data_IF_605563766205
#
_entry.id   IF_605563766205
#
_cell.length_a   1.000
_cell.length_b   1.000
_cell.length_c   1.000
_cell.angle_alpha   90.00
_cell.angle_beta   90.00
_cell.angle_gamma   90.00
#
_symmetry.space_group_name_H-M   'P 1'
#
loop_
_entity.id
_entity.type
_entity.pdbx_description
1 polymer ?
#
# COMPACT_ATOMS: atom_id res chain seq x y z
N UNK A 1 19.52 -41.47 -18.25
CA UNK A 1 19.53 -40.57 -20.24
C UNK A 1 19.90 -39.01 -19.30
N UNK A 2 21.21 -38.77 -20.47
CA UNK A 2 21.47 -37.46 -20.47
C UNK A 2 20.66 -36.86 -21.96
N UNK A 3 19.98 -35.56 -21.64
CA UNK A 3 19.19 -34.53 -21.88
C UNK A 3 19.83 -33.48 -22.57
N UNK A 4 19.63 -32.97 -23.78
CA UNK A 4 20.26 -31.52 -24.18
C UNK A 4 19.46 -31.80 -26.05
N UNK A 5 17.98 -30.33 -25.62
CA UNK A 5 17.32 -30.48 -26.84
C UNK A 5 17.70 -28.99 -26.72
N UNK A 6 17.53 -28.39 -27.91
CA UNK A 6 17.33 -27.22 -28.44
C UNK A 6 16.56 -27.00 -29.64
N UNK A 7 15.66 -25.72 -29.46
CA UNK A 7 14.45 -25.63 -30.61
C UNK A 7 13.82 -23.92 -30.41
N UNK A 8 12.77 -23.45 -30.91
CA UNK A 8 12.60 -22.43 -30.61
C UNK A 8 11.14 -22.47 -31.06
N UNK A 9 10.44 -21.72 -29.74
CA UNK A 9 8.88 -20.87 -29.93
C UNK A 9 8.41 -20.63 -31.46
N UNK A 10 7.56 -20.72 -32.50
CA UNK A 10 7.34 -19.86 -33.28
C UNK A 10 8.67 -19.24 -34.40
N UNK A 11 9.64 -20.33 -33.96
CA UNK A 11 10.88 -19.88 -34.83
C UNK A 11 11.77 -18.88 -34.40
N UNK A 12 11.47 -17.87 -33.53
CA UNK A 12 12.39 -16.53 -32.78
C UNK A 12 12.78 -17.06 -31.65
N UNK A 13 11.86 -17.47 -30.71
CA UNK A 13 11.99 -17.47 -29.03
C UNK A 13 13.18 -19.26 -29.04
N UNK A 14 14.13 -18.62 -28.63
CA UNK A 14 14.91 -20.27 -28.24
C UNK A 14 14.78 -20.68 -26.94
N UNK A 15 14.76 -22.35 -27.08
CA UNK A 15 14.24 -22.96 -25.87
C UNK A 15 15.13 -23.95 -25.90
N UNK A 16 15.86 -23.73 -24.91
CA UNK A 16 16.88 -24.92 -24.75
C UNK A 16 16.16 -26.17 -23.16
N UNK A 17 16.04 -27.31 -23.55
CA UNK A 17 15.94 -27.99 -22.37
C UNK A 17 17.52 -28.98 -22.20
N UNK A 18 17.99 -29.13 -20.95
CA UNK A 18 19.23 -29.92 -20.56
C UNK A 18 18.59 -30.42 -19.07
N UNK A 19 19.52 -31.73 -19.21
CA UNK A 19 19.80 -32.42 -17.87
C UNK A 19 19.53 -34.05 -17.80
N UNK A 20 19.42 -34.33 -17.06
CA UNK A 20 19.23 -36.26 -16.92
C UNK A 20 17.44 -36.83 -16.56
N UNK A 21 17.41 -37.30 -17.07
CA UNK A 21 15.74 -38.22 -16.95
C UNK A 21 16.10 -39.80 -16.89
N UNK A 22 15.94 -40.70 -15.89
CA UNK A 22 15.61 -41.80 -15.77
C UNK A 22 14.33 -42.55 -15.30
N UNK A 23 13.73 -42.34 -16.70
CA UNK A 23 12.09 -42.96 -15.75
C UNK A 23 11.93 -44.27 -15.80
N UNK A 24 12.70 -45.08 -16.37
CA UNK A 24 13.00 -46.83 -15.76
C UNK A 24 13.13 -47.08 -14.78
N UNK A 25 13.56 -46.20 -13.61
CA UNK A 25 13.83 -46.42 -12.33
C UNK A 25 12.55 -46.65 -11.59
N UNK A 26 13.01 -47.19 -10.10
CA UNK A 26 11.87 -47.37 -9.52
C UNK A 26 12.26 -47.15 -8.26
N UNK A 27 11.78 -46.01 -7.70
CA UNK A 27 11.00 -44.86 -7.88
C UNK A 27 12.17 -44.27 -9.81
N UNK A 28 11.26 -43.54 -10.36
CA UNK A 28 11.80 -42.01 -11.43
C UNK A 28 12.65 -41.39 -10.52
N UNK A 29 13.88 -40.88 -11.83
CA UNK A 29 14.36 -39.61 -11.62
C UNK A 29 14.46 -38.84 -12.61
N UNK A 30 13.93 -37.29 -12.45
CA UNK A 30 15.05 -36.46 -13.25
C UNK A 30 15.57 -35.37 -12.20
N UNK A 31 16.50 -34.29 -13.28
CA UNK A 31 16.91 -33.17 -13.18
C UNK A 31 16.98 -32.72 -14.07
N UNK A 32 16.33 -31.84 -14.59
CA UNK A 32 16.26 -30.81 -16.01
C UNK A 32 15.80 -29.56 -15.26
N UNK A 33 16.93 -28.93 -16.66
CA UNK A 33 16.68 -27.40 -16.76
C UNK A 33 15.87 -26.81 -18.12
N UNK A 34 14.91 -26.29 -18.27
CA UNK A 34 13.76 -26.02 -19.56
C UNK A 34 14.24 -24.27 -19.19
N UNK A 35 14.64 -23.86 -20.31
CA UNK A 35 14.70 -21.92 -20.54
C UNK A 35 14.02 -21.66 -21.99
N UNK A 36 12.95 -20.83 -21.66
CA UNK A 36 12.34 -19.90 -22.95
C UNK A 36 12.99 -18.70 -22.83
N UNK A 37 12.95 -17.78 -23.95
CA UNK A 37 13.64 -16.58 -23.65
C UNK A 37 13.04 -15.47 -24.98
N UNK A 38 11.97 -14.86 -24.74
CA UNK A 38 11.68 -13.90 -25.37
C UNK A 38 10.25 -14.45 -26.33
N UNK A 39 9.34 -14.87 -25.30
CA UNK A 39 8.41 -15.80 -25.92
C UNK A 39 7.68 -14.64 -26.04
N UNK A 40 6.72 -14.59 -27.01
CA UNK A 40 5.37 -13.22 -27.29
C UNK A 40 4.12 -13.93 -26.49
N UNK A 41 3.85 -13.16 -25.63
CA UNK A 41 2.51 -13.46 -24.48
C UNK A 41 1.67 -12.96 -24.95
N UNK A 42 1.50 -12.32 -26.60
CA UNK A 42 0.37 -12.15 -27.03
C UNK A 42 -0.18 -13.24 -27.78
N UNK A 43 0.04 -13.87 -28.09
CA UNK A 43 0.24 -15.58 -28.53
C UNK A 43 -0.42 -16.44 -27.44
N UNK A 44 -0.18 -16.10 -26.21
CA UNK A 44 -0.72 -17.05 -25.31
C UNK A 44 -2.41 -16.88 -24.90
N UNK A 45 -3.14 -15.50 -25.70
CA UNK A 45 -4.36 -14.97 -25.04
C UNK A 45 -5.16 -15.68 -25.11
N UNK A 46 -5.21 -17.03 -25.58
CA UNK A 46 -6.37 -18.35 -25.70
C UNK A 46 -6.72 -18.67 -24.38
N UNK A 47 -5.18 -18.77 -24.02
CA UNK A 47 -5.12 -19.03 -22.54
C UNK A 47 -5.32 -18.01 -21.14
N UNK A 48 -4.72 -16.79 -21.32
CA UNK A 48 -5.12 -16.25 -20.24
C UNK A 48 -6.74 -15.20 -20.30
N UNK A 49 -6.94 -15.62 -21.36
CA UNK A 49 -8.72 -15.36 -21.74
C UNK A 49 -9.44 -16.26 -21.05
N UNK A 50 -9.25 -17.67 -20.46
CA UNK A 50 -9.93 -18.49 -20.14
C UNK A 50 -9.28 -18.54 -18.24
N UNK A 51 -8.19 -18.32 -18.44
CA UNK A 51 -7.78 -18.52 -16.98
C UNK A 51 -7.43 -17.09 -15.67
N UNK A 52 -7.57 -16.18 -16.77
CA UNK A 52 -7.29 -14.15 -16.34
C UNK A 52 -8.07 -13.71 -16.70
N UNK A 53 -9.00 -13.74 -17.69
CA UNK A 53 -10.21 -13.13 -17.69
C UNK A 53 -9.74 -12.32 -18.57
N UNK A 54 -8.52 -11.79 -18.95
CA UNK A 54 -7.44 -10.84 -19.83
C UNK A 54 -7.17 -11.31 -21.23
N UNK A 55 -7.24 -10.76 -22.36
CA UNK A 55 -6.46 -11.04 -23.59
C UNK A 55 -4.78 -10.49 -22.80
N UNK A 56 -3.90 -10.77 -23.62
CA UNK A 56 -2.60 -10.34 -23.79
C UNK A 56 -2.66 -9.35 -25.12
N UNK A 57 -2.68 -8.24 -24.94
CA UNK A 57 -2.21 -6.84 -25.86
C UNK A 57 -0.60 -7.17 -26.35
N UNK A 58 0.57 -6.96 -25.04
CA UNK A 58 1.61 -7.05 -25.79
C UNK A 58 2.39 -7.82 -24.16
N UNK A 59 3.37 -8.20 -24.35
CA UNK A 59 4.53 -8.55 -23.61
C UNK A 59 5.42 -9.73 -23.76
N UNK A 60 6.93 -9.73 -23.22
CA UNK A 60 7.59 -10.80 -23.70
C UNK A 60 8.17 -11.33 -22.19
N UNK A 61 8.00 -13.08 -22.36
CA UNK A 61 8.17 -13.91 -21.52
C UNK A 61 9.12 -14.62 -21.84
N UNK A 62 10.17 -14.70 -20.50
CA UNK A 62 11.14 -15.28 -20.36
C UNK A 62 11.14 -16.31 -19.09
N UNK A 63 11.29 -17.70 -19.20
CA UNK A 63 11.06 -18.51 -18.31
C UNK A 63 12.44 -19.64 -17.88
N UNK A 64 12.76 -19.61 -16.61
CA UNK A 64 13.73 -20.53 -16.17
C UNK A 64 13.35 -21.61 -15.40
N UNK A 65 12.89 -23.18 -15.65
CA UNK A 65 12.31 -23.64 -14.68
C UNK A 65 13.85 -24.83 -14.66
N UNK A 66 13.60 -24.76 -13.14
CA UNK A 66 14.88 -26.18 -12.68
C UNK A 66 13.79 -27.27 -12.09
N UNK A 67 13.56 -28.51 -12.35
CA UNK A 67 12.87 -29.58 -11.90
C UNK A 67 13.80 -30.94 -11.48
N UNK A 68 13.46 -31.11 -10.22
CA UNK A 68 14.04 -32.32 -9.93
C UNK A 68 13.22 -33.51 -9.22
N UNK A 69 13.31 -34.68 -9.90
CA UNK A 69 12.22 -35.49 -8.82
C UNK A 69 13.20 -36.74 -8.52
N UNK A 70 13.22 -36.75 -7.13
CA UNK A 70 13.66 -38.08 -6.52
C UNK A 70 12.53 -38.76 -5.49
N UNK A 71 12.88 -40.11 -5.31
CA UNK A 71 12.49 -40.76 -4.18
C UNK A 71 10.24 -39.81 -4.07
N UNK A 72 10.07 -40.08 -5.22
CA UNK A 72 8.63 -39.14 -5.75
C UNK A 72 8.38 -37.96 -5.42
N UNK A 73 9.61 -37.36 -4.73
CA UNK A 73 9.56 -35.94 -3.95
C UNK A 73 9.81 -34.98 -5.15
N UNK A 74 9.11 -34.02 -5.94
CA UNK A 74 9.27 -33.36 -6.99
C UNK A 74 9.10 -31.93 -5.95
N UNK A 75 10.93 -31.15 -6.95
CA UNK A 75 10.83 -29.93 -6.09
C UNK A 75 11.54 -29.59 -7.34
N UNK A 76 10.85 -28.38 -7.89
CA UNK A 76 10.94 -27.50 -8.68
C UNK A 76 10.65 -25.84 -8.30
N UNK A 77 11.74 -24.68 -9.24
CA UNK A 77 12.20 -23.70 -9.61
C UNK A 77 11.60 -23.54 -10.75
N UNK A 78 10.39 -22.13 -10.44
CA UNK A 78 10.18 -21.64 -11.94
C UNK A 78 10.57 -19.61 -11.92
N UNK A 79 11.74 -19.49 -12.18
CA UNK A 79 11.35 -17.99 -12.40
C UNK A 79 11.02 -17.57 -13.85
N UNK A 80 9.93 -16.41 -13.58
CA UNK A 80 9.50 -16.13 -14.46
C UNK A 80 9.49 -14.31 -14.71
N UNK A 81 10.26 -14.15 -16.10
CA UNK A 81 10.39 -12.70 -15.95
C UNK A 81 9.41 -12.46 -17.21
N UNK A 82 8.82 -11.18 -17.17
CA UNK A 82 7.69 -10.75 -18.14
C UNK A 82 8.08 -8.97 -18.56
N UNK A 83 8.54 -8.90 -19.51
CA UNK A 83 8.96 -6.91 -19.97
C UNK A 83 7.53 -7.07 -20.77
N UNK A 84 7.35 -5.57 -20.37
CA UNK A 84 6.24 -4.83 -21.09
C UNK A 84 5.08 -4.90 -21.42
N UNK A 85 4.61 -6.14 -20.03
CA UNK A 85 3.09 -6.72 -19.83
C UNK A 85 1.92 -5.20 -20.37
N UNK A 86 0.91 -5.80 -21.20
CA UNK A 86 -0.20 -5.00 -21.18
C UNK A 86 -0.92 -5.47 -21.15
N UNK A 87 -2.46 -5.36 -20.49
CA UNK A 87 -3.43 -6.11 -20.52
C UNK A 87 -4.46 -6.08 -22.17
N UNK A 88 -5.21 -6.56 -22.62
CA UNK A 88 -5.58 -6.56 -23.58
C UNK A 88 -7.37 -5.98 -22.99
N UNK A 89 -8.40 -6.62 -23.98
CA UNK A 89 -9.88 -6.72 -23.80
C UNK A 89 -10.03 -7.67 -22.44
N UNK A 90 -10.90 -7.45 -21.75
CA UNK A 90 -11.32 -8.26 -20.82
C UNK A 90 -12.33 -9.13 -21.82
N UNK A 91 -11.87 -10.60 -21.27
CA UNK A 91 -12.55 -11.76 -21.73
C UNK A 91 -13.49 -12.40 -20.46
N UNK A 92 -14.73 -12.39 -20.43
CA UNK A 92 -15.65 -13.50 -19.68
C UNK A 92 -15.31 -14.68 -20.05
N UNK A 93 -15.21 -14.98 -18.64
CA UNK A 93 -15.25 -16.84 -18.65
C UNK A 93 -15.46 -17.07 -17.26
N UNK A 94 -15.62 -18.17 -17.22
CA UNK A 94 -16.29 -18.72 -15.93
C UNK A 94 -15.38 -19.46 -14.98
N UNK A 95 -13.90 -19.50 -15.89
CA UNK A 95 -12.78 -20.01 -15.08
C UNK A 95 -11.71 -18.99 -15.04
N UNK A 96 -12.03 -17.58 -15.04
CA UNK A 96 -11.06 -16.60 -14.27
C UNK A 96 -11.64 -16.45 -13.23
N UNK A 97 -9.65 -16.75 -12.61
CA UNK A 97 -9.99 -15.68 -11.56
C UNK A 97 -10.50 -14.26 -11.54
N UNK A 98 -11.29 -14.03 -10.10
CA UNK A 98 -12.20 -12.67 -10.02
C UNK A 98 -10.65 -11.59 -9.35
N UNK A 99 -9.52 -11.67 -10.17
CA UNK A 99 -8.98 -10.29 -9.29
C UNK A 99 -8.48 -9.40 -10.58
N UNK A 100 -8.10 -7.82 -8.95
CA UNK A 100 -8.08 -6.43 -9.55
C UNK A 100 -6.69 -6.75 -10.45
N UNK A 101 -6.66 -7.33 -11.98
CA UNK A 101 -5.41 -7.44 -12.35
C UNK A 101 -4.45 -5.98 -13.02
N UNK A 102 -4.87 -5.18 -13.39
CA UNK A 102 -4.79 -3.49 -13.18
C UNK A 102 -3.99 -3.55 -12.45
N UNK A 103 -4.05 -3.54 -11.34
CA UNK A 103 -3.69 -3.07 -9.95
C UNK A 103 -2.48 -4.13 -9.64
N UNK A 104 -3.02 -5.34 -9.44
CA UNK A 104 -1.63 -6.44 -9.61
C UNK A 104 -0.64 -5.97 -10.88
N UNK A 105 -0.49 -5.70 -11.75
CA UNK A 105 0.46 -5.34 -12.76
C UNK A 105 1.54 -4.17 -12.35
N UNK A 106 0.23 -3.03 -11.59
CA UNK A 106 1.17 -1.82 -11.45
C UNK A 106 1.75 -2.25 -10.20
N UNK A 107 1.39 -2.71 -9.27
CA UNK A 107 2.42 -3.08 -8.03
C UNK A 107 3.62 -3.78 -8.10
N UNK A 108 3.49 -5.18 -9.31
CA UNK A 108 4.55 -5.78 -9.83
C UNK A 108 5.47 -5.46 -10.74
N UNK A 109 5.18 -4.67 -11.69
CA UNK A 109 5.85 -3.77 -12.47
C UNK A 109 6.51 -2.55 -11.97
N UNK A 110 8.10 -2.94 -12.12
CA UNK A 110 8.76 -2.04 -11.86
C UNK A 110 9.36 -0.72 -12.79
N UNK A 111 10.06 -0.13 -12.66
CA UNK A 111 10.01 0.95 -13.41
C UNK A 111 11.31 0.85 -14.84
N UNK A 112 11.10 -0.38 -15.18
CA UNK A 112 12.05 -0.69 -16.17
C UNK A 112 10.90 -1.31 -17.45
N UNK A 113 9.35 -1.86 -16.50
CA UNK A 113 8.41 -2.41 -17.34
C UNK A 113 8.57 -3.97 -16.95
N UNK A 114 9.26 -4.09 -16.02
CA UNK A 114 9.83 -5.78 -15.55
C UNK A 114 8.85 -6.28 -14.36
N UNK A 115 7.99 -7.15 -14.78
CA UNK A 115 7.96 -8.48 -13.43
C UNK A 115 8.95 -9.02 -13.54
N UNK A 116 9.29 -9.80 -12.15
CA UNK A 116 10.65 -10.65 -11.61
C UNK A 116 9.40 -11.32 -10.49
N UNK A 117 8.97 -13.17 -10.59
CA UNK A 117 8.86 -13.64 -9.95
C UNK A 117 9.60 -15.10 -9.69
N UNK A 118 10.07 -15.52 -8.64
CA UNK A 118 10.31 -16.77 -8.34
C UNK A 118 8.86 -17.58 -7.54
N UNK A 119 8.57 -18.63 -7.97
CA UNK A 119 8.00 -19.10 -7.62
C UNK A 119 8.23 -20.55 -7.60
N UNK A 120 8.51 -20.95 -6.30
CA UNK A 120 8.59 -22.53 -5.80
C UNK A 120 7.22 -23.67 -6.34
N UNK A 121 7.77 -24.66 -6.31
CA UNK A 121 6.78 -25.80 -6.55
C UNK A 121 7.88 -27.40 -5.65
N UNK A 122 7.02 -27.30 -4.81
CA UNK A 122 7.20 -28.85 -4.14
C UNK A 122 6.25 -29.81 -4.10
N UNK A 123 6.30 -31.00 -4.01
CA UNK A 123 5.30 -32.14 -3.31
C UNK A 123 6.06 -33.84 -3.88
N UNK A 124 4.31 -34.43 -3.20
CA UNK A 124 4.85 -35.70 -3.23
C UNK A 124 4.13 -36.13 -5.15
N UNK A 125 5.06 -36.50 -6.20
CA UNK A 125 4.05 -37.15 -7.16
C UNK A 125 2.87 -38.36 -7.47
N UNK A 126 3.17 -38.86 -6.47
CA UNK A 126 2.44 -39.90 -5.97
C UNK A 126 1.00 -39.63 -5.19
N UNK A 127 0.96 -38.10 -4.62
CA UNK A 127 -0.37 -37.70 -3.92
C UNK A 127 -1.41 -37.79 -5.38
N UNK A 128 -2.65 -38.02 -5.46
CA UNK A 128 -3.86 -37.65 -6.31
C UNK A 128 -4.20 -36.42 -5.80
N UNK A 129 -3.74 -35.75 -5.08
CA UNK A 129 -4.43 -34.11 -4.83
C UNK A 129 -2.95 -33.35 -5.46
N UNK A 130 -2.00 -33.78 -5.95
CA UNK A 130 -0.91 -32.78 -6.41
C UNK A 130 -1.11 -32.70 -7.90
N UNK A 131 -0.71 -31.42 -8.47
CA UNK A 131 -0.27 -31.56 -9.51
C UNK A 131 0.28 -30.67 -9.87
N UNK A 132 1.62 -30.46 -10.68
CA UNK A 132 2.57 -29.31 -11.00
C UNK A 132 1.68 -27.88 -11.63
N UNK A 133 0.42 -27.94 -11.99
CA UNK A 133 -0.17 -27.15 -12.74
C UNK A 133 -1.16 -26.65 -11.98
N UNK A 134 -1.77 -27.03 -10.84
CA UNK A 134 -2.95 -26.72 -9.97
C UNK A 134 -1.53 -25.56 -8.75
N UNK A 135 -0.48 -26.62 -8.38
CA UNK A 135 0.00 -25.84 -7.17
C UNK A 135 0.66 -24.24 -7.88
N UNK A 136 0.92 -24.64 -9.35
CA UNK A 136 1.90 -23.00 -9.92
C UNK A 136 0.58 -22.19 -9.89
N UNK A 137 -0.56 -22.55 -10.56
CA UNK A 137 -1.53 -21.60 -10.88
C UNK A 137 -2.56 -21.14 -9.68
N UNK A 138 -2.59 -21.76 -8.28
CA UNK A 138 -2.47 -21.40 -7.02
C UNK A 138 -1.54 -20.37 -6.01
N UNK A 139 -0.06 -20.76 -6.60
CA UNK A 139 0.81 -19.97 -6.19
C UNK A 139 0.73 -18.30 -6.80
N UNK A 140 0.48 -18.03 -7.94
CA UNK A 140 0.40 -17.14 -9.02
C UNK A 140 -0.96 -16.36 -8.47
N UNK A 141 -1.75 -17.28 -8.42
CA UNK A 141 -3.28 -16.45 -7.47
C UNK A 141 -3.03 -16.16 -6.21
N UNK A 142 -2.45 -16.73 -5.14
CA UNK A 142 -2.04 -16.45 -3.98
C UNK A 142 -0.82 -15.26 -4.23
N UNK A 143 0.38 -14.60 -5.32
CA UNK A 143 0.84 -13.58 -5.71
C UNK A 143 0.13 -12.34 -5.62
N UNK A 144 -0.58 -12.61 -6.39
CA UNK A 144 -1.45 -11.51 -6.96
C UNK A 144 -2.40 -10.86 -5.81
N UNK A 145 -3.50 -11.93 -5.01
CA UNK A 145 -3.97 -12.03 -3.99
C UNK A 145 -3.58 -11.13 -3.08
N UNK A 146 -2.22 -11.56 -2.95
CA UNK A 146 -1.40 -10.91 -1.66
C UNK A 146 -1.22 -9.34 -2.08
N UNK A 147 -1.05 -8.55 -3.30
CA UNK A 147 0.01 -8.11 -3.67
C UNK A 147 -1.49 -7.02 -3.51
N UNK A 148 -2.93 -7.16 -4.07
CA UNK A 148 -3.59 -6.25 -3.91
C UNK A 148 -4.87 -6.44 -2.74
N UNK A 149 -4.23 -7.55 -1.88
CA UNK A 149 -4.92 -6.92 -0.48
C UNK A 149 -4.35 -6.50 0.47
N UNK A 150 -3.03 -6.62 0.29
CA UNK A 150 -1.80 -6.01 0.74
C UNK A 150 -0.73 -4.91 0.42
N UNK A 151 -1.26 -3.86 -0.47
CA UNK A 151 -0.47 -3.19 -1.46
C UNK A 151 0.39 -2.63 -0.44
N UNK A 152 0.27 -1.76 0.52
CA UNK A 152 1.13 -0.50 1.34
C UNK A 152 2.40 -1.78 2.43
N UNK A 153 1.97 -3.33 2.37
CA UNK A 153 2.98 -4.32 2.77
C UNK A 153 3.98 -4.28 1.68
N UNK A 154 3.68 -4.70 0.39
CA UNK A 154 4.45 -5.05 -0.79
C UNK A 154 5.70 -3.53 -0.93
N UNK A 155 5.05 -2.52 -0.89
CA UNK A 155 5.45 -1.29 -1.28
C UNK A 155 6.37 -1.04 0.20
N UNK A 156 6.27 -1.67 1.37
CA UNK A 156 7.57 -0.85 2.47
C UNK A 156 8.25 -2.29 2.54
N UNK A 157 8.00 -3.33 2.01
CA UNK A 157 9.36 -4.42 1.32
C UNK A 157 9.97 -4.00 0.34
N UNK A 158 9.39 -3.07 -0.70
CA UNK A 158 10.48 -2.31 -1.50
C UNK A 158 11.69 -1.76 -0.89
N UNK A 159 11.82 -1.35 0.53
CA UNK A 159 12.57 -0.72 1.05
C UNK A 159 12.44 -0.78 1.94
N UNK A 160 12.45 -2.25 2.58
CA UNK A 160 13.13 -2.93 3.72
C UNK A 160 12.24 -2.01 4.99
N UNK A 161 11.20 -1.81 4.96
CA UNK A 161 10.82 -1.06 5.61
C UNK A 161 9.17 -1.58 6.55
N UNK A 162 9.23 -2.09 7.90
CA UNK A 162 8.05 -2.73 8.51
C UNK A 162 6.94 -1.91 8.90
N UNK A 163 7.13 -0.68 8.39
CA UNK A 163 5.84 0.70 8.91
C UNK A 163 4.79 0.36 8.39
N UNK A 164 3.65 0.61 9.01
CA UNK A 164 2.42 1.11 8.24
C UNK A 164 2.30 2.37 7.41
N UNK A 165 2.92 1.97 5.91
CA UNK A 165 2.76 3.13 4.69
C UNK A 165 1.49 3.82 4.32
N UNK A 166 0.39 2.88 4.68
CA UNK A 166 -1.19 3.68 4.31
C UNK A 166 -1.62 4.48 5.26
N UNK A 167 -1.14 4.43 6.75
CA UNK A 167 -1.56 5.58 7.85
C UNK A 167 -0.72 6.35 8.13
N UNK A 168 -0.92 7.82 7.84
CA UNK A 168 -0.36 8.39 8.50
C UNK A 168 -0.28 9.36 9.67
N UNK A 169 -0.17 9.29 10.73
CA UNK A 169 -0.47 9.99 12.04
C UNK A 169 0.08 11.61 12.45
N UNK A 170 -0.79 11.72 12.61
CA UNK A 170 -0.51 13.51 12.81
C UNK A 170 -1.55 13.63 14.37
N UNK A 171 -0.54 14.95 15.16
CA UNK A 171 -1.33 15.21 16.24
C UNK A 171 -2.49 16.06 16.44
N UNK A 172 -3.28 15.37 17.30
CA UNK A 172 -4.68 16.22 17.36
C UNK A 172 -4.93 17.73 16.83
N UNK A 173 -5.71 18.06 16.19
CA UNK A 173 -5.95 19.97 15.77
C UNK A 173 -4.60 20.35 15.26
N UNK A 174 -4.02 19.55 14.61
CA UNK A 174 -2.28 20.06 13.73
C UNK A 174 -2.77 19.07 12.18
N UNK A 175 -1.98 20.19 11.54
CA UNK A 175 -1.96 19.35 9.70
C UNK A 175 -0.10 19.56 9.73
N UNK A 176 0.43 19.71 10.82
CA UNK A 176 2.54 19.49 11.05
C UNK A 176 2.84 18.33 10.88
N UNK A 177 3.68 17.91 9.80
CA UNK A 177 4.39 16.85 9.33
C UNK A 177 4.98 16.73 10.13
N UNK A 178 5.47 15.29 11.78
CA UNK A 178 6.08 15.02 12.30
C UNK A 178 7.21 14.48 11.95
N UNK A 179 8.30 14.42 12.18
CA UNK A 179 9.33 13.83 12.04
C UNK A 179 9.55 11.95 11.23
N UNK A 180 8.47 11.37 12.64
CA UNK A 180 8.20 10.17 12.19
C UNK A 180 7.25 9.92 11.23
N UNK A 181 6.28 10.97 10.30
CA UNK A 181 5.33 11.11 9.62
C UNK A 181 5.78 11.54 7.79
N UNK A 182 7.35 12.29 8.36
CA UNK A 182 8.07 12.59 6.87
C UNK A 182 8.88 11.03 7.01
N UNK A 183 9.65 10.44 7.67
CA UNK A 183 10.19 9.09 7.64
C UNK A 183 9.43 8.00 6.74
N UNK A 184 7.92 8.02 7.15
CA UNK A 184 7.38 6.94 6.43
C UNK A 184 7.20 7.31 5.08
N UNK A 185 6.49 9.07 4.67
CA UNK A 185 6.62 9.71 3.24
C UNK A 185 7.61 9.39 3.06
N UNK A 186 9.23 9.41 3.05
CA UNK A 186 10.33 9.20 2.57
C UNK A 186 10.40 7.72 1.66
N UNK A 187 10.01 6.54 2.84
CA UNK A 187 9.98 4.69 2.38
C UNK A 187 8.72 5.04 1.28
N UNK A 188 7.75 5.74 1.52
CA UNK A 188 6.76 5.90 0.26
C UNK A 188 7.31 6.01 -0.80
N UNK A 189 7.43 7.29 -0.74
CA UNK A 189 8.39 7.80 -1.86
C UNK A 189 9.25 6.98 -2.96
N UNK A 190 10.00 6.47 -2.28
CA UNK A 190 10.68 5.80 -2.81
C UNK A 190 10.28 4.05 -3.43
N UNK A 191 9.29 4.19 -2.64
CA UNK A 191 8.68 2.63 -2.98
C UNK A 191 7.50 3.00 -4.34
N UNK A 192 7.15 4.38 -4.61
CA UNK A 192 6.36 4.98 -5.60
C UNK A 192 7.40 4.91 -6.53
N UNK A 193 8.57 5.38 -6.56
CA UNK A 193 9.55 5.34 -7.45
C UNK A 193 9.90 3.97 -8.36
N UNK A 194 9.54 3.01 -7.81
CA UNK A 194 9.94 1.71 -8.39
C UNK A 194 8.48 1.19 -9.00
N UNK A 195 7.30 1.82 -8.71
CA UNK A 195 5.97 1.53 -9.28
C UNK A 195 5.19 2.27 -10.05
N UNK A 196 5.99 2.90 -11.07
CA UNK A 196 5.86 4.59 -11.75
C UNK A 196 4.36 4.10 -11.98
N UNK A 197 3.06 3.23 -12.34
CA UNK A 197 2.06 3.24 -12.71
C UNK A 197 0.85 3.17 -11.49
N UNK A 198 1.80 3.37 -10.31
CA UNK A 198 0.92 3.57 -9.33
C UNK A 198 0.44 5.14 -8.95
N UNK A 199 -0.33 5.56 -8.62
CA UNK A 199 -0.81 6.74 -8.07
C UNK A 199 -1.32 6.41 -6.61
N UNK A 200 -1.91 7.77 -6.03
CA UNK A 200 -2.29 7.87 -4.67
C UNK A 200 -3.50 8.60 -4.91
N UNK A 201 -4.37 8.27 -3.78
CA UNK A 201 -5.39 9.14 -3.16
C UNK A 201 -5.24 9.44 -1.86
N UNK A 202 -5.57 10.66 -1.30
CA UNK A 202 -4.99 10.92 -0.04
C UNK A 202 -5.73 11.42 0.94
N UNK A 203 -6.30 11.27 1.83
CA UNK A 203 -7.78 11.70 2.40
C UNK A 203 -7.64 11.74 3.91
N UNK A 204 -7.74 13.26 4.45
CA UNK A 204 -7.46 13.24 5.31
C UNK A 204 -8.65 12.60 6.49
N UNK A 205 -7.96 11.70 7.80
CA UNK A 205 -9.01 11.64 8.76
C UNK A 205 -8.85 12.09 10.23
N UNK A 206 -9.60 12.38 10.81
CA UNK A 206 -9.76 12.72 12.16
C UNK A 206 -9.92 11.67 13.11
N UNK A 207 -9.90 11.95 14.82
CA UNK A 207 -10.23 11.48 15.78
C UNK A 207 -11.40 12.45 15.94
N UNK A 208 -12.40 12.53 16.21
CA UNK A 208 -13.38 13.96 16.12
C UNK A 208 -13.36 14.45 17.49
N UNK A 209 -13.14 13.75 18.40
CA UNK A 209 -13.32 13.97 19.81
C UNK A 209 -12.10 15.01 20.23
N UNK A 210 -10.52 14.48 19.97
CA UNK A 210 -9.25 15.31 20.18
C UNK A 210 -9.34 16.04 19.56
N UNK A 211 -9.52 15.95 17.95
CA UNK A 211 -9.05 17.01 17.06
C UNK A 211 -10.24 18.25 17.76
N UNK A 212 -11.60 18.09 17.54
CA UNK A 212 -12.02 18.91 18.37
C UNK A 212 -12.10 20.18 19.69
N UNK A 213 -11.77 18.81 20.26
CA UNK A 213 -11.06 19.38 21.76
C UNK A 213 -9.97 20.76 21.60
N UNK A 214 -8.58 19.93 21.45
CA UNK A 214 -7.64 20.41 20.72
C UNK A 214 -8.10 21.68 19.69
N UNK A 215 -8.73 21.98 18.80
CA UNK A 215 -8.74 23.16 18.09
C UNK A 215 -9.59 24.16 18.63
N UNK A 216 -10.71 23.10 19.90
CA UNK A 216 -11.21 24.69 20.65
C UNK A 216 -10.14 25.14 21.85
N UNK A 217 -8.91 24.12 22.14
CA UNK A 217 -7.94 24.47 22.75
C UNK A 217 -7.35 25.63 22.40
N UNK A 218 -7.17 25.47 20.97
CA UNK A 218 -6.28 26.27 20.20
C UNK A 218 -6.73 27.85 20.39
N UNK A 219 -7.84 27.29 19.78
CA UNK A 219 -8.89 28.88 19.54
C UNK A 219 -8.81 29.51 21.08
N UNK A 220 -9.49 29.51 22.03
CA UNK A 220 -9.31 29.69 23.54
C UNK A 220 -7.78 30.37 24.02
N UNK A 221 -6.89 29.40 23.32
CA UNK A 221 -5.66 29.76 23.92
C UNK A 221 -5.34 31.28 23.10
N UNK A 222 -5.29 31.33 21.97
CA UNK A 222 -5.54 32.68 20.89
C UNK A 222 -6.21 33.63 21.12
N UNK A 223 -7.34 33.85 21.99
CA UNK A 223 -8.25 34.42 22.74
C UNK A 223 -7.48 34.92 23.77
N UNK A 224 -7.59 34.56 24.53
CA UNK A 224 -6.09 34.49 25.94
C UNK A 224 -5.02 35.18 25.54
N UNK A 225 -4.48 34.79 24.29
CA UNK A 225 -2.91 35.80 23.88
C UNK A 225 -3.58 37.15 23.41
N UNK A 226 -4.63 37.01 22.80
CA UNK A 226 -5.34 38.62 21.97
C UNK A 226 -5.65 39.12 23.28
N UNK A 227 -5.85 38.59 24.26
CA UNK A 227 -6.50 39.68 25.98
C UNK A 227 -5.38 39.57 26.82
N UNK A 228 -3.89 39.60 26.15
CA UNK A 228 -2.66 40.35 26.65
C UNK A 228 -1.86 39.22 27.09
N UNK A 229 -2.18 38.27 27.61
CA UNK A 229 -1.04 36.85 28.09
C UNK A 229 -0.27 36.54 26.67
N UNK A 230 0.67 36.58 27.66
CA UNK A 230 2.27 35.46 26.63
C UNK A 230 1.99 34.52 25.83
N UNK A 231 2.76 33.95 24.92
CA UNK A 231 2.83 33.05 24.60
C UNK A 231 2.89 31.98 25.52
N UNK A 232 4.09 32.68 26.01
CA UNK A 232 5.42 31.89 27.00
C UNK A 232 4.65 31.67 28.53
N UNK A 233 3.33 32.31 29.07
CA UNK A 233 2.50 32.50 30.15
C UNK A 233 2.06 31.15 30.19
N UNK A 234 1.10 31.23 28.69
CA UNK A 234 0.08 30.03 28.37
C UNK A 234 0.44 28.76 28.43
N UNK A 235 1.39 28.43 28.06
CA UNK A 235 2.68 26.94 27.80
C UNK A 235 3.05 26.50 29.06
N UNK A 236 3.35 27.90 30.25
CA UNK A 236 4.17 27.15 31.07
C UNK A 236 2.72 27.43 32.20
N UNK A 237 1.25 27.56 31.63
CA UNK A 237 0.61 27.91 33.14
C UNK A 237 0.77 28.77 34.12
N UNK A 238 1.44 29.81 33.69
CA UNK A 238 1.75 30.78 34.88
C UNK A 238 0.68 31.19 36.04
N UNK A 239 0.85 31.99 36.85
CA UNK A 239 -0.08 32.30 37.66
C UNK A 239 -1.30 33.10 36.67
N UNK A 240 -0.70 34.18 35.83
CA UNK A 240 -1.22 34.82 34.64
C UNK A 240 -2.77 34.52 34.58
N UNK A 241 -1.99 32.92 33.81
CA UNK A 241 -3.16 31.76 32.80
C UNK A 241 -4.34 31.78 33.89
N UNK A 242 -3.89 31.27 34.82
CA UNK A 242 -4.90 30.60 35.98
C UNK A 242 -5.80 32.18 36.60
N UNK A 243 -5.17 33.37 37.01
CA UNK A 243 -6.45 34.16 37.06
C UNK A 243 -6.94 34.55 35.82
N UNK A 244 -7.11 34.50 34.26
CA UNK A 244 -7.39 34.70 33.21
C UNK A 244 -8.61 33.60 32.97
N UNK A 245 -8.16 32.34 33.27
CA UNK A 245 -9.08 31.21 33.37
C UNK A 245 -10.09 31.81 34.33
N UNK A 246 -9.68 31.82 35.55
CA UNK A 246 -10.90 31.70 36.89
C UNK A 246 -11.81 33.19 36.44
N UNK A 247 -10.98 34.23 35.75
CA UNK A 247 -12.06 35.49 35.47
C UNK A 247 -13.12 35.07 34.41
N UNK A 248 -12.25 34.42 33.67
CA UNK A 248 -13.67 33.96 32.12
C UNK A 248 -14.28 32.90 32.60
N UNK A 249 -13.98 32.29 33.05
CA UNK A 249 -14.73 31.35 34.58
C UNK A 249 -16.10 31.69 34.85
N UNK A 250 -15.50 32.97 35.56
CA UNK A 250 -16.62 33.46 36.54
C UNK A 250 -17.79 34.47 35.54
N UNK A 251 -17.25 35.45 34.36
CA UNK A 251 -18.13 36.03 33.51
C UNK A 251 -18.81 34.40 32.89
N UNK A 252 -18.39 33.23 32.47
CA UNK A 252 -19.33 32.38 31.85
C UNK A 252 -20.45 31.86 32.86
N UNK A 253 -20.12 31.28 33.76
CA UNK A 253 -20.96 30.52 35.18
C UNK A 253 -20.93 30.94 36.17
N UNK A 254 -20.11 32.02 36.60
CA UNK A 254 -20.49 32.60 38.46
C UNK A 254 -19.17 31.49 38.77
N UNK A 255 -19.39 32.09 40.23
CA UNK A 255 -18.26 31.31 41.40
C UNK A 255 -18.20 30.00 40.68
N UNK A 256 -17.01 29.76 40.91
CA UNK A 256 -16.45 28.49 40.79
C UNK A 256 -16.59 26.92 41.59
N UNK A 257 -16.79 27.66 42.75
CA UNK A 257 -17.14 26.67 43.99
C UNK A 257 -15.73 25.70 44.08
N UNK A 258 -15.67 24.54 44.46
CA UNK A 258 -15.08 23.70 44.87
C UNK A 258 -13.60 23.07 43.13
N UNK A 259 -14.30 23.80 42.28
CA UNK A 259 -13.79 23.29 40.78
C UNK A 259 -12.45 23.62 40.68
N UNK A 260 -11.09 22.95 40.32
CA UNK A 260 -10.03 23.29 40.09
C UNK A 260 -9.74 24.18 38.89
N UNK A 261 -9.14 25.04 38.52
CA UNK A 261 -8.42 25.85 37.64
C UNK A 261 -8.54 25.01 36.27
N UNK A 262 -8.34 24.03 36.05
CA UNK A 262 -7.86 22.74 35.24
C UNK A 262 -9.66 22.18 34.35
N UNK A 263 -10.32 22.29 35.14
CA UNK A 263 -12.26 21.64 35.34
C UNK A 263 -12.42 23.06 34.89
N UNK A 264 -12.34 24.27 35.12
CA UNK A 264 -12.81 25.48 34.38
C UNK A 264 -12.21 25.15 33.44
N UNK A 265 -10.97 25.53 33.05
CA UNK A 265 -10.76 25.61 31.74
C UNK A 265 -11.51 24.25 30.91
N UNK A 266 -11.30 23.32 31.54
CA UNK A 266 -12.30 22.43 30.17
C UNK A 266 -13.31 23.02 30.06
N UNK A 267 -14.23 23.65 30.99
CA UNK A 267 -15.60 23.83 30.96
C UNK A 267 -15.61 24.78 29.68
N UNK A 268 -14.59 26.00 29.75
CA UNK A 268 -14.17 26.73 28.93
C UNK A 268 -14.40 26.39 27.28
N UNK A 269 -13.35 25.54 27.72
CA UNK A 269 -13.08 24.56 26.12
C UNK A 269 -14.06 24.36 25.46
N UNK A 270 -14.91 24.13 26.49
CA UNK A 270 -16.18 22.86 25.86
C UNK A 270 -17.17 24.12 25.14
N UNK A 271 -17.44 25.29 25.60
CA UNK A 271 -18.17 26.41 25.04
C UNK A 271 -17.55 27.02 24.08
N UNK A 272 -16.36 26.93 23.52
CA UNK A 272 -15.67 27.40 22.04
C UNK A 272 -16.33 26.96 21.16
N UNK A 273 -17.41 27.99 20.19
CA UNK A 273 -17.62 27.16 18.64
C UNK A 273 -16.98 26.72 18.28
N UNK A 274 -16.92 26.05 17.57
CA UNK A 274 -16.52 25.19 16.41
C UNK A 274 -17.64 24.28 15.43
N UNK A 275 -17.16 24.72 14.20
CA UNK A 275 -18.43 24.24 13.22
C UNK A 275 -17.71 23.21 12.60
N UNK A 276 -18.22 22.65 12.33
CA UNK A 276 -18.15 21.13 11.08
C UNK A 276 -17.05 21.13 10.27
N UNK A 277 -16.99 22.70 9.71
CA UNK A 277 -15.83 22.73 8.56
C UNK A 277 -14.95 23.16 9.09
N UNK A 278 -14.31 23.50 10.40
CA UNK A 278 -13.00 23.39 10.88
C UNK A 278 -12.20 22.22 10.78
N UNK A 279 -13.59 21.14 11.31
CA UNK A 279 -12.46 19.78 11.23
C UNK A 279 -12.66 19.28 9.53
N UNK A 280 -12.64 19.36 9.04
CA UNK A 280 -12.91 19.44 7.09
C UNK A 280 -12.16 19.95 6.76
N UNK A 281 -11.90 21.13 7.03
CA UNK A 281 -10.48 22.03 7.10
C UNK A 281 -9.50 21.60 7.59
N UNK A 282 -8.91 20.93 8.93
CA UNK A 282 -8.33 20.24 9.61
C UNK A 282 -7.70 18.85 8.44
N UNK A 283 -8.63 18.28 8.13
CA UNK A 283 -8.52 16.86 7.26
C UNK A 283 -8.34 17.27 6.42
N UNK A 284 -8.57 18.33 5.60
CA UNK A 284 -7.98 18.50 3.97
C UNK A 284 -6.48 19.65 4.33
N UNK A 285 -6.46 20.10 4.93
CA UNK A 285 -4.74 20.68 5.45
C UNK A 285 -4.21 19.42 5.83
N UNK A 286 -4.00 18.35 6.43
CA UNK A 286 -3.57 17.03 6.21
C UNK A 286 -3.14 16.77 5.27
N UNK A 287 -3.94 16.67 4.53
CA UNK A 287 -3.41 15.72 3.03
C UNK A 287 -3.24 16.61 2.03
N UNK A 288 -3.20 17.88 2.03
CA UNK A 288 -1.93 19.33 1.36
C UNK A 288 -1.27 19.30 2.03
N UNK A 289 -0.70 18.48 3.01
CA UNK A 289 0.72 18.55 3.75
C UNK A 289 1.52 17.59 2.86
N UNK A 290 0.41 16.50 3.39
CA UNK A 290 1.42 15.38 2.97
C UNK A 290 1.43 15.30 0.81
N UNK A 291 0.49 15.58 0.67
CA UNK A 291 0.70 16.39 -1.01
C UNK A 291 1.95 17.04 -0.97
N UNK A 292 1.99 18.00 -0.60
CA UNK A 292 3.10 18.71 -0.49
C UNK A 292 3.84 18.53 -0.49
N UNK A 293 4.61 17.33 0.52
CA UNK A 293 5.71 17.52 0.52
C UNK A 293 6.24 15.76 -0.25
N UNK A 294 4.96 14.78 -0.70
CA UNK A 294 5.82 14.22 -2.00
C UNK A 294 5.79 14.65 -3.09
N UNK A 295 5.01 15.99 -3.50
CA UNK A 295 5.27 16.58 -4.36
C UNK A 295 6.53 17.35 -4.52
N UNK A 296 6.44 17.86 -3.55
CA UNK A 296 7.71 19.52 -3.48
C UNK A 296 9.22 18.98 -2.97
N UNK A 297 9.17 18.12 -1.55
CA UNK A 297 9.96 18.07 -1.25
C UNK A 297 10.75 16.52 -2.07
N UNK A 298 9.97 15.80 -2.64
CA UNK A 298 10.21 14.41 -2.75
C UNK A 298 10.36 13.77 -4.19
N UNK A 299 9.47 15.20 -5.31
CA UNK A 299 9.49 14.76 -6.87
C UNK A 299 8.61 13.99 -7.19
N UNK A 300 7.13 13.41 -6.62
CA UNK A 300 6.37 12.81 -7.35
C UNK A 300 5.76 13.57 -8.12
N UNK A 301 5.44 12.74 -9.62
CA UNK A 301 4.55 13.35 -10.24
C UNK A 301 3.29 14.16 -9.49
N UNK A 302 2.60 15.72 -10.31
CA UNK A 302 1.66 15.95 -9.54
C UNK A 302 0.15 15.16 -9.60
N UNK A 303 0.74 14.55 -10.67
CA UNK A 303 -0.84 13.93 -11.43
C UNK A 303 -0.27 12.66 -10.99
N UNK A 304 0.40 12.04 -10.52
CA UNK A 304 0.07 10.63 -9.63
C UNK A 304 -0.12 10.81 -7.79
N UNK A 305 -1.12 11.89 -7.59
CA UNK A 305 -1.16 11.65 -5.96
C UNK A 305 -2.95 12.61 -6.49
N UNK A 306 -3.94 12.56 -5.85
CA UNK A 306 -5.19 13.08 -5.61
C UNK A 306 -5.69 13.28 -4.24
N UNK A 307 -5.79 14.91 -3.60
CA UNK A 307 -6.66 14.44 -2.28
C UNK A 307 -8.25 14.10 -2.47
N UNK A 308 -8.38 13.26 -1.87
CA UNK A 308 -10.04 12.89 -1.79
C UNK A 308 -10.67 13.49 -0.75
N UNK A 309 -11.71 13.51 -1.06
CA UNK A 309 -12.73 14.70 0.12
C UNK A 309 -13.23 13.57 1.66
N UNK A 310 -12.92 14.28 2.68
CA UNK A 310 -12.80 13.88 4.18
C UNK A 310 -14.38 14.07 4.07
N UNK A 311 -14.84 13.25 5.22
CA UNK A 311 -15.90 13.10 5.86
C UNK A 311 -16.09 13.03 7.62
N UNK A 312 -17.18 13.06 8.08
CA UNK A 312 -17.09 13.06 9.99
C UNK A 312 -18.07 11.68 10.14
N UNK A 313 -17.89 10.50 9.29
CA UNK A 313 -18.40 9.53 9.40
C UNK A 313 -17.61 8.88 10.73
N UNK A 314 -18.11 8.30 11.51
CA UNK A 314 -17.26 7.91 13.02
C UNK A 314 -16.51 6.53 12.71
N UNK A 315 -16.89 5.94 11.49
CA UNK A 315 -16.41 4.82 10.97
C UNK A 315 -15.38 4.44 10.29
N UNK A 316 -14.99 5.91 9.90
CA UNK A 316 -13.65 6.36 8.97
C UNK A 316 -13.13 7.09 9.56
N UNK A 317 -13.36 7.76 10.85
CA UNK A 317 -12.64 8.67 11.49
C UNK A 317 -12.15 8.14 12.92
N UNK A 318 -11.22 7.19 12.73
CA UNK A 318 -10.88 6.76 13.87
C UNK A 318 -9.68 6.72 14.35
N UNK A 319 -8.50 7.60 13.86
CA UNK A 319 -7.14 8.22 14.13
C UNK A 319 -7.01 9.41 13.32
N UNK A 320 -6.33 10.53 14.32
CA UNK A 320 -6.20 11.99 13.62
C UNK A 320 -5.01 11.13 12.39
N UNK A 321 -5.64 11.85 11.50
CA UNK A 321 -4.09 11.47 10.27
C UNK A 321 -4.43 11.52 9.03
N UNK A 322 -4.08 10.85 7.73
CA UNK A 322 -4.15 10.68 6.90
C UNK A 322 -4.50 9.68 6.28
N UNK A 323 -4.92 8.72 5.59
CA UNK A 323 -5.45 7.53 5.23
C UNK A 323 -4.54 7.59 3.86
N UNK A 324 -3.75 6.77 2.54
CA UNK A 324 -3.79 6.27 1.23
C UNK A 324 -4.24 5.60 1.13
N UNK A 325 -4.99 5.12 -0.39
CA UNK A 325 -5.23 4.37 -0.71
C UNK A 325 -4.22 4.47 -2.20
N UNK A 326 -4.01 3.39 -2.85
CA UNK A 326 -3.25 3.21 -3.95
C UNK A 326 -5.03 3.05 -5.13
N UNK A 327 -4.59 3.55 -6.12
CA UNK A 327 -4.83 3.87 -7.69
C UNK A 327 -4.19 3.51 -8.88
N UNK A 328 -4.71 2.87 -10.01
CA UNK A 328 -4.16 2.87 -10.93
C UNK A 328 -4.91 3.60 -12.24
#
# INVERSE_FOLDING_TARGET
>A
TKVDIKGSVDGYAPVTLKGTAEPLLTPPALDLALVFKGVDMALLSPYSGTYAGYAIKQGVLDLDLNYGLRDDKLDGRNKIVIHQMELGQKIESEQAADLPLELALALLTDSQGVIDMDIPVSGDVNDPEFSVGSVLWGALVNLITKAVTAPFNLLAGLVDSEEDLQRLNFKSGSAELTDATRGKLDDLSTALSQRPELGLSIVGRLQLDADRERLQKNILGSELVAAGLSPQELADKAPAWEEAINERYREMAGEPGELSVREQYLALVKQVPLPDSALLELAQARAVAVKTYLVNDKGLDPSRAAIGQADLAEDQNLYSGVELALDV
#
